data_IF_580257689520
#
_entry.id   IF_580257689520
#
_cell.length_a   1.000
_cell.length_b   1.000
_cell.length_c   1.000
_cell.angle_alpha   90.00
_cell.angle_beta   90.00
_cell.angle_gamma   90.00
#
_symmetry.space_group_name_H-M   'P 1'
#
loop_
_entity.id
_entity.type
_entity.pdbx_description
1 polymer ?
#
# COMPACT_ATOMS: atom_id res chain seq x y z
N UNK A 1 13.24 -3.50 -21.76
CA UNK A 1 12.33 -2.92 -21.09
C UNK A 1 12.53 -3.78 -19.58
N UNK A 2 13.34 -3.39 -18.84
CA UNK A 2 13.81 -3.67 -17.37
C UNK A 2 13.95 -2.95 -16.52
N UNK A 3 13.20 -1.59 -16.43
CA UNK A 3 12.89 -0.99 -15.47
C UNK A 3 11.62 -1.03 -14.75
N UNK A 4 10.65 -2.32 -15.42
CA UNK A 4 9.55 -1.68 -14.81
C UNK A 4 9.55 -3.05 -13.29
N UNK A 5 10.67 -4.16 -13.55
CA UNK A 5 10.58 -4.84 -11.82
C UNK A 5 11.45 -3.84 -10.65
N UNK A 6 12.31 -2.94 -11.54
CA UNK A 6 12.91 -2.27 -10.25
C UNK A 6 12.54 -0.87 -9.72
N UNK A 7 10.90 -0.34 -10.59
CA UNK A 7 10.31 0.47 -10.01
C UNK A 7 9.05 -0.64 -8.88
N UNK A 8 9.26 -1.44 -9.31
CA UNK A 8 7.93 -2.48 -8.36
C UNK A 8 9.20 -2.39 -6.99
N UNK A 9 10.04 -3.12 -6.70
CA UNK A 9 10.80 -3.28 -5.79
C UNK A 9 11.26 -2.25 -5.11
N UNK A 10 11.39 -0.78 -5.82
CA UNK A 10 11.44 0.45 -5.14
C UNK A 10 10.54 0.57 -3.93
N UNK A 11 8.90 0.51 -5.12
CA UNK A 11 7.89 0.72 -4.61
C UNK A 11 7.47 -0.19 -3.49
N UNK A 12 7.84 -1.71 -3.51
CA UNK A 12 7.75 -2.43 -2.12
C UNK A 12 8.44 -2.26 -1.24
N UNK A 13 9.31 -1.85 -1.23
CA UNK A 13 10.78 -1.42 -0.34
C UNK A 13 10.35 -0.40 -0.10
N UNK A 14 10.29 0.95 -0.58
CA UNK A 14 9.51 2.28 0.09
C UNK A 14 8.20 2.02 0.79
N UNK A 15 6.88 0.88 0.66
CA UNK A 15 6.16 0.88 1.13
C UNK A 15 5.95 -0.02 2.42
N UNK A 16 6.97 -0.86 2.48
CA UNK A 16 7.95 -1.47 3.66
C UNK A 16 8.42 -0.59 5.05
N UNK A 17 8.96 0.40 3.82
CA UNK A 17 10.13 1.64 4.93
C UNK A 17 9.57 2.78 5.19
N UNK A 18 7.82 2.54 5.10
CA UNK A 18 6.91 3.96 6.05
C UNK A 18 5.58 3.50 5.65
N UNK A 19 4.71 3.12 6.85
CA UNK A 19 3.87 2.73 7.16
C UNK A 19 2.88 4.03 7.24
N UNK A 20 3.86 4.77 7.94
CA UNK A 20 3.20 6.48 8.12
C UNK A 20 3.01 6.18 9.53
N UNK A 21 3.07 7.07 10.66
CA UNK A 21 3.18 7.78 11.81
C UNK A 21 1.86 7.03 12.73
N UNK A 22 0.79 7.99 11.66
CA UNK A 22 -0.42 8.25 12.07
C UNK A 22 -1.54 7.20 11.32
N UNK A 23 -2.47 6.63 11.97
CA UNK A 23 -3.66 5.65 11.30
C UNK A 23 -4.01 6.24 10.30
N UNK A 24 -4.53 8.05 9.71
CA UNK A 24 -4.40 8.46 8.78
C UNK A 24 -3.48 8.24 7.30
N UNK A 25 -2.44 8.41 7.82
CA UNK A 25 -1.07 8.15 7.14
C UNK A 25 -1.02 6.69 6.25
N UNK A 26 -1.64 6.17 7.06
CA UNK A 26 -1.32 4.30 6.90
C UNK A 26 -2.43 3.79 6.05
N UNK A 27 -3.58 4.78 6.44
CA UNK A 27 -4.77 4.36 5.45
C UNK A 27 -4.74 5.11 3.97
N UNK A 28 -3.16 6.27 3.72
CA UNK A 28 -3.73 6.98 2.67
C UNK A 28 -2.75 5.83 1.90
N UNK A 29 -1.34 5.24 2.47
CA UNK A 29 -0.55 4.56 1.91
C UNK A 29 -0.73 3.16 1.47
N UNK A 30 -1.46 2.80 1.91
CA UNK A 30 -2.36 1.96 1.94
C UNK A 30 -3.67 1.85 0.48
N UNK A 31 -4.60 2.91 0.93
CA UNK A 31 -5.07 3.12 -0.12
C UNK A 31 -4.54 3.23 -1.70
N UNK A 32 -3.53 4.08 -1.58
CA UNK A 32 -2.58 4.54 -2.56
C UNK A 32 -2.18 2.88 -3.37
N UNK A 33 -1.68 2.50 -2.50
CA UNK A 33 -1.14 0.84 -2.73
C UNK A 33 -2.50 -0.02 -3.62
N UNK A 34 -3.35 -0.49 -2.74
CA UNK A 34 -5.27 -0.83 -3.29
C UNK A 34 -5.09 -0.56 -4.30
N UNK A 35 -5.58 0.80 -4.88
CA UNK A 35 -5.66 1.53 -5.95
C UNK A 35 -4.96 0.94 -7.18
N UNK A 36 -3.50 1.55 -6.79
CA UNK A 36 -2.75 1.16 -7.80
C UNK A 36 -2.59 -0.19 -8.34
N UNK A 37 -2.77 -1.28 -7.49
CA UNK A 37 -2.55 -2.76 -7.46
C UNK A 37 -4.55 -2.85 -8.70
N UNK A 38 -5.15 -2.52 -7.67
CA UNK A 38 -6.72 -2.50 -8.35
C UNK A 38 -6.71 -2.15 -10.01
N UNK A 39 -6.01 -1.19 -10.16
CA UNK A 39 -5.94 -0.46 -11.28
C UNK A 39 -5.03 -1.27 -12.57
N UNK A 40 -3.91 -2.33 -11.71
CA UNK A 40 -3.10 -2.69 -12.56
C UNK A 40 -4.00 -4.45 -13.29
N UNK A 41 -4.88 -4.75 -11.66
CA UNK A 41 -5.59 -5.94 -11.77
C UNK A 41 -7.16 -5.82 -12.81
N UNK A 42 -6.92 -4.06 -13.51
CA UNK A 42 -8.27 -3.91 -13.96
C UNK A 42 -9.69 -4.64 -13.51
N UNK A 43 -9.57 -4.35 -12.06
CA UNK A 43 -10.75 -4.79 -10.95
C UNK A 43 -11.29 -3.04 -10.11
N UNK A 44 -12.03 -3.33 -9.07
CA UNK A 44 -13.17 -1.61 -8.84
C UNK A 44 -11.91 -1.19 -8.04
N UNK A 45 -11.07 0.21 -8.82
CA UNK A 45 -10.00 1.19 -8.00
C UNK A 45 -10.35 1.20 -6.80
N UNK A 46 -11.71 2.12 -6.44
CA UNK A 46 -12.28 2.26 -5.26
C UNK A 46 -12.22 1.18 -3.89
N UNK A 47 -12.80 0.21 -4.13
CA UNK A 47 -12.97 -1.08 -3.70
C UNK A 47 -11.04 -1.35 -3.17
N UNK A 48 -10.19 -1.58 -4.32
CA UNK A 48 -9.14 -1.84 -3.82
C UNK A 48 -8.36 -1.14 -2.64
N UNK A 49 -8.75 0.48 -3.03
CA UNK A 49 -8.49 1.56 -2.46
C UNK A 49 -8.75 1.41 -1.12
N UNK A 50 -10.14 0.91 -0.59
CA UNK A 50 -10.86 0.92 0.66
C UNK A 50 -10.71 -0.13 1.00
N UNK A 51 -10.52 -1.88 0.60
CA UNK A 51 -9.64 -2.52 1.08
C UNK A 51 -8.28 -2.55 1.83
N UNK A 52 -7.53 -2.18 0.64
CA UNK A 52 -5.65 -1.75 1.49
C UNK A 52 -5.84 -0.63 2.03
N UNK A 53 -6.56 0.52 2.03
CA UNK A 53 -6.33 1.49 3.28
C UNK A 53 -6.59 0.42 4.69
N UNK A 54 -7.87 -0.04 4.47
CA UNK A 54 -8.49 -0.76 6.04
C UNK A 54 -7.11 -1.89 6.26
N UNK A 55 -6.65 -2.08 5.52
CA UNK A 55 -5.86 -3.58 5.48
C UNK A 55 -4.34 -3.25 6.06
N UNK A 56 -3.83 -1.90 6.09
CA UNK A 56 -2.53 -1.21 5.77
C UNK A 56 -2.83 -0.70 7.37
N UNK A 57 -3.53 -0.06 7.60
CA UNK A 57 -3.94 0.83 9.03
C UNK A 57 -3.88 -0.56 10.06
N UNK A 58 -4.58 -1.72 9.87
CA UNK A 58 -4.82 -2.62 10.59
C UNK A 58 -3.93 -3.72 10.76
N UNK A 59 -2.85 -3.72 9.66
CA UNK A 59 -1.68 -4.35 9.76
C UNK A 59 -0.51 -3.58 10.17
N UNK A 60 -0.43 -2.27 10.41
CA UNK A 60 0.71 -1.56 11.40
C UNK A 60 -0.15 -1.11 13.00
N UNK A 61 -1.23 -1.11 12.96
CA UNK A 61 -1.99 -1.31 14.12
C UNK A 61 -1.45 -2.14 15.19
N UNK A 62 -1.80 -3.59 14.54
CA UNK A 62 -1.71 -4.87 14.88
C UNK A 62 -0.13 -5.40 14.42
N UNK A 63 1.07 -4.70 14.26
CA UNK A 63 2.47 -5.24 14.23
C UNK A 63 3.21 -4.15 14.09
N UNK A 64 2.96 -3.12 15.23
CA UNK A 64 4.13 -2.00 14.89
C UNK A 64 5.38 -1.80 14.95
N UNK A 65 6.24 -3.08 15.01
CA UNK A 65 7.72 -3.07 14.59
C UNK A 65 8.16 -3.28 13.41
N UNK A 66 6.91 -4.02 12.26
CA UNK A 66 6.76 -4.26 11.47
C UNK A 66 6.41 -3.71 9.88
N UNK A 67 6.29 -2.39 10.30
CA UNK A 67 6.15 -1.48 10.34
C UNK A 67 6.79 -0.16 9.65
#
# INVERSE_FOLDING_TARGET
>A
MQIKPILFAFAAAGALAGCGDTPLEQGLMGAGAGAAGAAVLDTSVAGGALVGAVANVAYCQQYPSRC
#
